data_IF_972114619052
#
_entry.id   IF_972114619052
#
_cell.length_a   1.000
_cell.length_b   1.000
_cell.length_c   1.000
_cell.angle_alpha   90.00
_cell.angle_beta   90.00
_cell.angle_gamma   90.00
#
_symmetry.space_group_name_H-M   'P 1'
#
loop_
_entity.id
_entity.type
_entity.pdbx_description
1 polymer ?
#
# COMPACT_ATOMS: atom_id res chain seq x y z
N UNK A 1 27.67 -33.42 2.25
CA UNK A 1 27.48 -31.96 2.53
C UNK A 1 26.17 -31.26 2.33
N UNK A 2 25.38 -31.34 2.92
CA UNK A 2 23.99 -30.05 2.39
C UNK A 2 24.14 -28.88 2.95
N UNK A 3 23.97 -28.13 1.56
CA UNK A 3 23.62 -26.61 1.97
C UNK A 3 22.40 -26.47 2.27
N UNK A 4 22.22 -25.07 3.04
CA UNK A 4 21.39 -24.76 3.21
C UNK A 4 21.44 -23.02 3.37
N UNK A 5 20.76 -22.45 2.47
CA UNK A 5 20.44 -21.12 2.53
C UNK A 5 19.42 -20.20 2.70
N UNK A 6 19.24 -19.62 3.54
CA UNK A 6 18.17 -18.67 3.78
C UNK A 6 17.51 -18.02 2.25
N UNK A 7 16.60 -18.75 2.42
CA UNK A 7 15.48 -17.40 0.95
C UNK A 7 14.52 -16.45 2.08
N UNK A 8 14.28 -15.04 1.35
CA UNK A 8 13.73 -14.16 1.81
C UNK A 8 12.36 -14.80 2.04
N UNK A 9 11.63 -14.36 3.29
CA UNK A 9 10.60 -14.36 3.46
C UNK A 9 9.17 -13.72 2.56
N UNK A 10 7.90 -13.72 3.05
CA UNK A 10 6.83 -13.29 2.15
C UNK A 10 7.26 -11.68 2.79
N UNK A 11 7.34 -11.12 4.29
CA UNK A 11 7.55 -10.20 4.74
C UNK A 11 8.65 -9.55 4.19
N UNK A 12 9.66 -9.91 3.67
CA UNK A 12 11.11 -9.46 3.41
C UNK A 12 10.79 -8.59 1.70
N UNK A 13 9.73 -9.63 0.89
CA UNK A 13 9.31 -8.83 -0.45
C UNK A 13 8.52 -7.80 -0.04
N UNK A 14 7.60 -8.02 0.58
CA UNK A 14 6.81 -6.53 1.21
C UNK A 14 7.45 -5.26 1.70
N UNK A 15 8.46 -5.74 2.47
CA UNK A 15 9.78 -4.76 2.85
C UNK A 15 10.44 -3.93 1.94
N UNK A 16 10.96 -4.87 0.74
CA UNK A 16 11.63 -4.22 0.06
C UNK A 16 10.67 -3.79 -1.48
N UNK A 17 9.35 -4.39 -1.60
CA UNK A 17 8.45 -3.56 -2.74
C UNK A 17 7.98 -2.08 -1.99
N UNK A 18 7.95 -1.96 -0.50
CA UNK A 18 7.05 -0.91 -0.25
C UNK A 18 7.40 0.09 0.29
N UNK A 19 8.46 -0.16 1.22
CA UNK A 19 9.06 0.73 2.73
C UNK A 19 9.59 1.54 2.59
N UNK A 20 10.87 1.85 1.06
CA UNK A 20 11.33 3.14 0.73
C UNK A 20 10.32 3.57 0.08
N UNK A 21 9.02 3.30 -0.43
CA UNK A 21 8.39 4.45 -1.53
C UNK A 21 7.20 5.36 -0.60
N UNK A 22 7.13 3.74 0.55
CA UNK A 22 6.30 4.51 1.35
C UNK A 22 7.24 5.77 2.19
N UNK A 23 7.84 5.27 3.01
CA UNK A 23 8.85 6.43 3.78
C UNK A 23 9.06 7.65 2.66
N UNK A 24 9.38 7.72 1.45
CA UNK A 24 9.85 8.63 0.88
C UNK A 24 8.63 9.26 -0.23
N UNK A 25 7.51 8.62 -0.52
CA UNK A 25 6.28 9.50 -0.78
C UNK A 25 5.27 9.50 0.09
N UNK A 26 5.37 9.53 1.36
CA UNK A 26 5.04 10.30 2.45
C UNK A 26 4.20 11.69 2.08
N UNK A 27 4.64 12.77 1.16
CA UNK A 27 4.08 14.29 0.87
C UNK A 27 3.51 14.02 0.09
N UNK A 28 3.66 13.10 -1.02
CA UNK A 28 3.12 12.56 -2.35
C UNK A 28 1.74 11.85 -3.09
N UNK A 29 0.91 12.81 -2.59
CA UNK A 29 -0.86 12.33 -2.90
C UNK A 29 -0.63 11.02 -3.76
N UNK A 30 -0.66 11.15 -4.92
CA UNK A 30 -0.51 10.34 -6.00
C UNK A 30 0.20 8.65 -5.50
N UNK A 31 1.25 8.89 -4.94
CA UNK A 31 2.17 8.04 -4.69
C UNK A 31 0.92 6.93 -3.76
N UNK A 32 1.36 7.46 -2.66
CA UNK A 32 0.38 7.40 -1.94
C UNK A 32 -0.64 6.28 -2.30
N UNK A 33 -1.95 7.35 -3.21
CA UNK A 33 -2.87 6.31 -3.77
C UNK A 33 -2.69 5.48 -4.49
N UNK A 34 -1.70 5.43 -5.37
CA UNK A 34 -1.10 4.20 -6.27
C UNK A 34 -0.52 3.31 -5.07
N UNK A 35 0.25 2.97 -3.61
CA UNK A 35 0.43 2.00 -2.95
C UNK A 35 -0.42 2.05 -2.67
N UNK A 36 -1.35 2.18 -1.87
CA UNK A 36 -2.95 1.90 -1.65
C UNK A 36 -3.50 0.72 -2.41
N UNK A 37 -3.47 1.58 -4.09
CA UNK A 37 -4.05 0.65 -4.98
C UNK A 37 -3.19 -0.62 -5.15
N UNK A 38 -1.90 -0.94 -5.11
CA UNK A 38 -1.51 -1.65 -5.30
C UNK A 38 -1.12 -2.83 -4.23
N UNK A 39 -1.72 -2.16 -2.81
CA UNK A 39 -1.53 -3.19 -1.44
C UNK A 39 -2.90 -3.97 -1.61
N UNK A 40 -3.71 -3.18 -2.27
CA UNK A 40 -5.47 -3.74 -2.16
C UNK A 40 -5.54 -4.71 -2.90
N UNK A 41 -5.09 -4.24 -4.38
CA UNK A 41 -4.87 -5.34 -5.44
C UNK A 41 -3.96 -6.78 -5.26
N UNK A 42 -3.18 -6.67 -4.66
CA UNK A 42 -1.93 -8.07 -3.88
C UNK A 42 -3.01 -8.36 -2.89
N UNK A 43 -3.83 -7.85 -1.89
CA UNK A 43 -4.73 -8.38 -1.02
C UNK A 43 -6.02 -9.51 -1.34
N UNK A 44 -6.56 -9.08 -3.20
CA UNK A 44 -7.08 -9.73 -3.81
C UNK A 44 -6.31 -10.90 -4.68
N UNK A 45 -5.40 -10.82 -5.08
CA UNK A 45 -4.72 -11.42 -5.73
C UNK A 45 -4.14 -12.29 -5.21
N UNK A 46 -3.65 -12.55 -3.55
CA UNK A 46 -3.05 -13.86 -2.97
C UNK A 46 -4.22 -14.44 -2.29
N UNK A 47 -4.41 -15.99 -1.30
CA UNK A 47 -5.14 -16.91 -1.44
C UNK A 47 -5.04 -16.95 0.33
N UNK A 48 -3.34 -16.87 1.09
CA UNK A 48 -3.27 -17.88 1.73
C UNK A 48 -3.24 -16.77 2.74
N UNK A 49 -3.89 -16.49 4.01
CA UNK A 49 -4.29 -15.93 4.70
C UNK A 49 -3.12 -14.75 5.89
N UNK A 50 -2.00 -16.06 5.59
CA UNK A 50 -0.88 -15.35 6.24
C UNK A 50 -0.55 -13.69 5.54
N UNK A 51 -0.21 -14.06 4.31
CA UNK A 51 0.36 -13.25 3.13
C UNK A 51 -1.14 -12.08 3.53
N UNK A 52 -2.07 -12.19 2.94
CA UNK A 52 -3.04 -11.38 3.46
C UNK A 52 -2.92 -10.64 4.63
N UNK A 53 -2.53 -11.31 5.63
CA UNK A 53 -2.28 -10.29 6.96
C UNK A 53 -1.35 -9.66 6.99
N UNK A 54 -0.26 -10.33 6.47
CA UNK A 54 0.92 -9.13 6.33
C UNK A 54 0.40 -7.76 5.53
N UNK A 55 -0.25 -8.19 4.38
CA UNK A 55 -0.52 -7.04 3.61
C UNK A 55 -1.37 -6.38 3.99
N UNK A 56 -2.26 -6.43 4.84
CA UNK A 56 -3.30 -5.60 6.17
C UNK A 56 -2.59 -4.83 6.91
N UNK A 57 -1.63 -5.50 7.72
CA UNK A 57 -0.74 -4.49 8.28
C UNK A 57 -0.25 -3.37 7.81
N UNK A 58 0.59 -3.54 6.42
CA UNK A 58 0.77 -2.65 5.17
C UNK A 58 -0.11 -1.44 5.00
N UNK A 59 -1.45 -1.87 4.89
CA UNK A 59 -2.34 -0.89 4.40
C UNK A 59 -2.73 -0.42 5.70
N UNK A 60 -3.11 -0.82 7.40
CA UNK A 60 -2.82 0.23 8.41
C UNK A 60 -1.98 1.06 8.50
N UNK A 61 -0.34 0.56 7.99
CA UNK A 61 0.88 1.87 8.00
C UNK A 61 0.59 2.40 7.40
N UNK A 62 -0.02 2.36 6.35
CA UNK A 62 -0.35 3.44 5.11
C UNK A 62 -0.76 4.59 5.77
N UNK A 63 -2.09 4.23 6.20
CA UNK A 63 -3.28 4.71 6.81
C UNK A 63 -2.67 5.84 8.15
N UNK A 64 -1.95 5.04 9.10
CA UNK A 64 -1.37 5.82 9.86
C UNK A 64 -0.62 6.75 9.47
N UNK A 65 0.25 6.66 8.65
CA UNK A 65 1.15 7.81 7.92
C UNK A 65 0.28 8.97 7.20
N UNK A 66 -0.64 8.66 6.53
CA UNK A 66 -1.44 9.86 6.33
C UNK A 66 -1.70 10.24 7.64
N UNK A 67 -2.63 10.08 8.63
CA UNK A 67 -3.18 10.88 9.47
C UNK A 67 -2.17 11.36 10.38
N UNK A 68 -0.66 11.01 10.10
CA UNK A 68 0.48 11.60 11.09
C UNK A 68 1.14 12.69 9.96
N UNK A 69 0.60 12.96 8.97
CA UNK A 69 0.90 13.51 8.18
C UNK A 69 1.39 15.19 8.31
N UNK A 70 1.51 15.44 7.66
CA UNK A 70 1.63 17.65 6.76
C UNK A 70 0.71 17.85 6.20
N UNK A 71 0.32 16.83 5.38
CA UNK A 71 -1.03 17.03 4.71
C UNK A 71 -2.36 17.57 5.39
N UNK A 72 -3.14 18.83 4.54
CA UNK A 72 -4.12 19.07 5.08
C UNK A 72 -5.36 18.07 4.78
N UNK A 73 -6.72 18.56 5.81
CA UNK A 73 -7.82 17.29 5.47
C UNK A 73 -8.09 17.33 4.30
N UNK A 74 -7.97 17.93 3.33
CA UNK A 74 -8.60 17.22 1.79
C UNK A 74 -7.63 16.91 1.49
N UNK A 75 -6.21 16.64 1.36
CA UNK A 75 -5.10 15.96 1.13
C UNK A 75 -4.60 14.65 1.89
N UNK A 76 -5.30 14.83 2.92
CA UNK A 76 -5.53 13.45 3.31
C UNK A 76 -6.45 12.20 3.03
N UNK A 77 -8.00 13.22 3.06
CA UNK A 77 -8.78 12.45 2.63
C UNK A 77 -8.70 11.77 0.96
N UNK A 78 -8.60 12.59 0.30
CA UNK A 78 -7.85 12.35 -1.22
C UNK A 78 -6.81 10.97 -1.02
N UNK A 79 -5.50 11.17 -0.06
CA UNK A 79 -4.49 10.02 -0.20
C UNK A 79 -4.96 8.89 0.19
N UNK A 80 -5.58 8.71 0.55
CA UNK A 80 -6.75 7.12 0.95
C UNK A 80 -7.52 6.73 0.23
N UNK A 81 -7.95 7.78 -0.93
CA UNK A 81 -8.61 7.38 -1.98
C UNK A 81 -7.85 6.09 -3.59
N UNK A 82 -7.84 4.94 -3.23
CA UNK A 82 -6.93 4.45 -4.16
C UNK A 82 -7.22 4.80 -5.97
N UNK A 83 -6.43 4.72 -6.54
CA UNK A 83 -5.55 5.11 -7.93
C UNK A 83 -5.47 3.93 -8.61
N UNK A 84 -6.22 3.26 -8.93
CA UNK A 84 -6.10 2.21 -9.95
C UNK A 84 -5.29 2.77 -11.03
N UNK A 85 -5.66 3.86 -11.87
CA UNK A 85 -5.40 4.16 -13.47
C UNK A 85 -4.02 4.92 -13.43
N UNK A 86 -3.87 5.66 -12.03
CA UNK A 86 -3.21 6.64 -11.73
C UNK A 86 -3.49 8.11 -12.55
N UNK A 87 -4.48 8.52 -12.28
CA UNK A 87 -4.72 9.18 -13.77
C UNK A 87 -4.93 10.58 -12.83
N UNK A 88 -5.25 10.28 -11.63
CA UNK A 88 -5.51 11.00 -10.01
C UNK A 88 -7.13 10.93 -10.04
N UNK A 89 -8.20 10.78 -10.52
CA UNK A 89 -9.34 10.29 -10.34
C UNK A 89 -9.84 9.29 -9.73
N UNK A 90 -10.52 9.57 -9.16
CA UNK A 90 -10.90 9.18 -7.77
C UNK A 90 -12.37 8.49 -8.75
N UNK A 91 -12.65 7.17 -9.04
CA UNK A 91 -13.85 6.47 -9.87
C UNK A 91 -15.06 6.65 -8.17
N UNK A 92 -15.69 8.07 -8.89
CA UNK A 92 -17.09 8.02 -8.53
C UNK A 92 -18.08 6.26 -8.73
N UNK A 93 -18.01 5.84 -7.91
CA UNK A 93 -19.08 4.52 -8.52
C UNK A 93 -20.17 5.51 -8.44
N UNK A 94 -20.88 5.28 -10.55
CA UNK A 94 -21.97 5.93 -10.13
C UNK A 94 -22.71 4.60 -10.01
N UNK A 95 -23.62 4.92 -9.01
CA UNK A 95 -24.44 4.05 -8.71
C UNK A 95 -26.05 4.09 -9.66
N UNK A 96 -25.94 3.09 -10.24
CA UNK A 96 -27.26 2.58 -11.28
C UNK A 96 -28.16 1.83 -10.99
#
# INVERSE_FOLDING_TARGET
MRLIFPTPTWEDYLSLAFDEIRQYGAGSIQVIRRLRSALLSLADSVVEAEYKEAIQRYLRHLNLMVEHSLLDAEDQIMALQEDRQGLGLSRRRVER
#
